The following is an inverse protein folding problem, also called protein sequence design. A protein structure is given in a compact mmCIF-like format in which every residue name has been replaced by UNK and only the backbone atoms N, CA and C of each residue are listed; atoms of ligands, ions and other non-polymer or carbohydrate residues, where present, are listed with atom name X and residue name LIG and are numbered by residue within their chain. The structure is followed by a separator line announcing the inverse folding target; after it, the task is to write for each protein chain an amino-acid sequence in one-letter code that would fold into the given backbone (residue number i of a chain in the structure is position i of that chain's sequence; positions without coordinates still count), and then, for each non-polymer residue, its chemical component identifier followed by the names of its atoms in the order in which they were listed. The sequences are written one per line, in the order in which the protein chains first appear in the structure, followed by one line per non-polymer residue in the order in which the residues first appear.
data_IF_345832199179
#
_entry.id   IF_345832199179
#
_cell.length_a   1.000
_cell.length_b   1.000
_cell.length_c   1.000
_cell.angle_alpha   90.00
_cell.angle_beta   90.00
_cell.angle_gamma   90.00
#
_symmetry.space_group_name_H-M   'P 1'
#
loop_
_entity.id
_entity.type
_entity.pdbx_description
1 polymer ?
#
# COMPACT_ATOMS: atom_id res chain seq x y z
N UNK A 1 21.01 -49.81 -16.27
CA UNK A 1 21.35 -48.87 -16.99
C UNK A 1 19.17 -48.18 -17.10
N UNK A 2 18.36 -49.22 -17.22
CA UNK A 2 17.14 -49.06 -17.05
C UNK A 2 16.22 -48.17 -15.60
N UNK A 3 16.88 -48.82 -15.04
CA UNK A 3 16.96 -48.07 -13.46
C UNK A 3 17.09 -46.07 -13.03
N UNK A 4 18.12 -46.71 -13.94
CA UNK A 4 18.83 -44.70 -14.19
C UNK A 4 18.02 -43.68 -15.10
N UNK A 5 17.91 -44.47 -16.13
CA UNK A 5 17.02 -43.64 -17.14
C UNK A 5 15.53 -43.23 -16.60
N UNK A 6 14.84 -44.36 -15.64
CA UNK A 6 13.72 -43.98 -15.42
C UNK A 6 13.66 -43.33 -14.24
N UNK A 7 14.70 -42.96 -13.37
CA UNK A 7 14.58 -41.90 -12.31
C UNK A 7 15.02 -40.41 -12.98
N UNK A 8 16.01 -40.61 -13.85
CA UNK A 8 16.52 -39.51 -14.80
C UNK A 8 14.88 -38.73 -15.79
N UNK A 9 13.92 -39.91 -16.05
CA UNK A 9 12.62 -39.31 -16.94
C UNK A 9 11.86 -38.70 -15.56
N UNK A 10 11.83 -39.32 -14.21
CA UNK A 10 10.59 -39.00 -13.44
C UNK A 10 11.16 -37.67 -12.35
N UNK A 11 12.48 -37.50 -12.98
CA UNK A 11 12.94 -36.08 -12.65
C UNK A 11 12.67 -35.06 -13.45
N UNK A 12 12.76 -35.48 -14.88
CA UNK A 12 12.83 -34.44 -15.83
C UNK A 12 10.69 -34.17 -15.51
N UNK A 13 10.42 -34.98 -15.36
CA UNK A 13 8.80 -34.94 -15.42
C UNK A 13 8.35 -33.99 -14.20
N UNK A 14 8.84 -33.88 -12.87
CA UNK A 14 8.81 -33.25 -11.66
C UNK A 14 9.04 -31.83 -11.72
N UNK A 15 10.34 -31.70 -12.52
CA UNK A 15 10.98 -30.28 -12.28
C UNK A 15 10.03 -29.56 -13.90
N UNK A 16 9.55 -30.59 -14.91
CA UNK A 16 8.24 -30.38 -15.96
C UNK A 16 7.22 -29.35 -15.15
N UNK A 17 6.70 -30.68 -14.24
CA UNK A 17 5.29 -29.76 -13.53
C UNK A 17 5.90 -28.55 -12.33
N UNK A 18 6.76 -29.13 -12.19
CA UNK A 18 7.14 -27.54 -11.01
C UNK A 18 7.38 -26.11 -11.88
N UNK A 19 7.70 -26.47 -12.88
CA UNK A 19 7.94 -25.16 -13.82
C UNK A 19 6.55 -24.61 -14.33
N UNK A 20 5.94 -25.62 -14.53
CA UNK A 20 3.74 -25.16 -14.51
C UNK A 20 3.42 -24.66 -13.90
N UNK A 21 3.64 -25.05 -12.30
CA UNK A 21 3.04 -24.85 -11.30
C UNK A 21 3.07 -23.56 -10.67
N UNK A 22 4.70 -23.57 -10.99
CA UNK A 22 5.27 -21.80 -10.30
C UNK A 22 4.79 -20.85 -10.32
N UNK A 23 4.01 -20.26 -11.80
CA UNK A 23 3.28 -19.12 -11.89
C UNK A 23 2.56 -19.20 -11.05
N UNK A 24 1.28 -19.85 -10.98
CA UNK A 24 -0.02 -19.89 -9.93
C UNK A 24 0.71 -20.39 -8.74
N UNK A 25 1.75 -20.83 -8.30
CA UNK A 25 1.77 -21.37 -6.66
C UNK A 25 2.70 -19.73 -5.89
N UNK A 26 3.34 -19.32 -7.27
CA UNK A 26 4.04 -17.75 -6.70
C UNK A 26 3.16 -16.77 -6.53
N UNK A 27 2.17 -16.70 -7.74
CA UNK A 27 1.09 -16.04 -7.65
C UNK A 27 0.42 -15.42 -6.34
N UNK A 28 -0.50 -16.77 -5.81
CA UNK A 28 -1.06 -17.21 -5.06
C UNK A 28 -0.32 -17.06 -3.53
N UNK A 29 1.33 -16.93 -3.54
CA UNK A 29 2.19 -16.65 -2.24
C UNK A 29 2.07 -14.99 -2.31
N UNK A 30 2.50 -14.31 -3.37
CA UNK A 30 2.48 -12.74 -3.81
C UNK A 30 0.96 -12.21 -3.38
N UNK A 31 -0.35 -12.58 -3.63
CA UNK A 31 -1.30 -12.25 -3.11
C UNK A 31 -1.63 -12.34 -1.88
N UNK A 32 -1.37 -13.56 -1.10
CA UNK A 32 -1.64 -13.78 0.23
C UNK A 32 -0.47 -12.68 1.03
N UNK A 33 0.87 -12.09 0.72
CA UNK A 33 1.44 -11.21 0.92
C UNK A 33 0.87 -9.81 1.31
N UNK A 34 0.36 -9.51 0.08
CA UNK A 34 -0.40 -8.35 -0.37
C UNK A 34 -1.05 -7.73 0.51
N UNK A 35 -2.34 -8.92 0.78
CA UNK A 35 -3.28 -9.33 1.46
C UNK A 35 -2.96 -9.29 3.07
N UNK A 36 -2.07 -9.52 3.85
CA UNK A 36 -1.33 -9.51 5.04
C UNK A 36 -0.55 -7.70 5.29
N UNK A 37 -0.21 -7.42 3.99
CA UNK A 37 0.27 -6.11 4.32
C UNK A 37 -1.16 -5.16 4.45
N UNK A 38 -2.17 -5.49 4.06
CA UNK A 38 -3.20 -4.73 4.47
C UNK A 38 -3.96 -5.06 5.29
N UNK A 39 -4.15 -6.34 5.77
CA UNK A 39 -4.71 -6.51 7.04
C UNK A 39 -3.52 -5.92 8.24
N UNK A 40 -2.40 -5.73 8.30
CA UNK A 40 -1.67 -4.91 9.00
C UNK A 40 -1.92 -3.52 9.16
N UNK A 41 -2.12 -3.58 7.83
CA UNK A 41 -2.79 -2.14 7.68
C UNK A 41 -3.91 -1.65 8.78
N UNK A 42 -4.74 -2.24 8.75
CA UNK A 42 -6.05 -2.23 9.54
C UNK A 42 -6.10 -2.67 10.32
N UNK A 43 -5.02 -3.82 10.91
CA UNK A 43 -5.52 -3.69 12.32
C UNK A 43 -4.62 -2.57 13.50
N UNK A 44 -3.29 -1.81 12.52
CA UNK A 44 -2.42 -0.67 12.87
C UNK A 44 -3.50 0.40 13.23
N UNK A 45 -4.53 0.80 12.17
CA UNK A 45 -5.48 1.43 12.96
C UNK A 45 -6.45 1.39 13.88
N UNK A 46 -6.64 0.19 14.54
CA UNK A 46 -6.89 0.00 15.95
C UNK A 46 -6.36 0.19 16.70
N UNK A 47 -5.37 -0.26 17.41
CA UNK A 47 -4.15 0.09 18.01
C UNK A 47 -3.28 1.22 17.98
N UNK A 48 -3.51 2.77 17.81
CA UNK A 48 -3.17 3.68 18.41
C UNK A 48 -2.95 3.45 19.65
N UNK A 49 -1.55 3.62 19.97
CA UNK A 49 -1.41 4.13 21.68
C UNK A 49 -0.90 5.31 21.80
N UNK A 50 -2.08 6.42 22.45
CA UNK A 50 -1.85 7.95 22.52
C UNK A 50 -0.95 7.50 23.52
N UNK A 51 0.44 9.40 23.38
CA UNK A 51 1.27 9.73 23.99
C UNK A 51 2.35 8.78 24.30
N UNK A 52 2.47 7.92 23.09
CA UNK A 52 4.43 7.62 22.87
C UNK A 52 4.99 7.91 22.03
N UNK A 53 6.00 8.46 21.63
CA UNK A 53 6.93 9.42 20.70
C UNK A 53 7.86 8.39 20.18
N UNK A 54 8.46 7.92 18.75
CA UNK A 54 9.45 7.56 18.51
C UNK A 54 10.04 7.14 19.32
N UNK A 55 10.86 8.94 19.42
CA UNK A 55 12.10 8.51 20.24
C UNK A 55 12.25 8.22 22.14
N UNK A 56 10.86 8.30 22.52
CA UNK A 56 10.38 7.48 23.37
C UNK A 56 10.76 6.10 23.72
N UNK A 57 10.08 5.09 22.54
CA UNK A 57 10.07 3.79 22.03
C UNK A 57 11.94 3.56 22.10
N UNK A 58 12.30 4.40 21.29
CA UNK A 58 13.85 4.12 21.11
C UNK A 58 14.79 4.40 22.84
N UNK A 59 14.27 5.61 23.12
CA UNK A 59 14.79 5.80 24.70
C UNK A 59 14.22 4.49 25.64
N UNK A 60 13.39 3.56 25.39
CA UNK A 60 13.23 2.74 26.32
C UNK A 60 13.36 1.51 26.05
N UNK A 61 14.01 1.38 24.81
CA UNK A 61 14.86 0.11 24.24
C UNK A 61 13.75 -0.58 23.43
N UNK A 62 12.18 -0.12 22.97
CA UNK A 62 11.22 -1.01 22.66
C UNK A 62 11.08 -1.02 20.82
N UNK A 63 12.09 -0.06 20.17
CA UNK A 63 12.56 0.29 19.27
C UNK A 63 14.22 0.31 19.01
N UNK A 64 14.71 0.05 17.55
CA UNK A 64 16.06 0.65 17.60
C UNK A 64 15.88 1.97 16.97
N UNK A 65 17.13 2.36 16.41
CA UNK A 65 17.02 4.16 15.54
C UNK A 65 16.44 3.29 14.14
N UNK A 66 16.58 1.92 13.95
CA UNK A 66 15.67 1.84 12.52
C UNK A 66 14.55 1.49 12.37
N UNK A 67 13.88 1.83 13.43
CA UNK A 67 11.89 1.29 14.20
C UNK A 67 11.77 -0.35 14.22
N UNK A 68 12.97 -0.90 13.99
CA UNK A 68 12.99 -2.41 14.38
C UNK A 68 12.66 -2.51 15.88
N UNK A 69 11.62 -3.69 16.14
CA UNK A 69 11.44 -4.45 17.50
C UNK A 69 12.77 -4.71 17.94
N UNK A 70 13.31 -4.83 18.86
CA UNK A 70 13.93 -5.38 19.92
C UNK A 70 13.65 -6.30 20.53
N UNK A 71 14.07 -7.78 19.53
CA UNK A 71 13.35 -8.98 20.02
C UNK A 71 13.90 -9.72 21.12
N UNK A 72 13.62 -8.96 22.70
CA UNK A 72 14.37 -9.75 23.59
C UNK A 72 13.93 -9.14 25.17
N UNK A 73 12.97 -7.77 25.04
CA UNK A 73 12.67 -7.08 26.51
C UNK A 73 12.01 -8.08 27.00
N UNK A 74 12.39 -8.90 27.76
CA UNK A 74 11.54 -9.97 28.97
C UNK A 74 10.47 -9.10 29.43
N UNK A 75 9.45 -9.71 29.76
CA UNK A 75 8.85 -9.36 30.55
C UNK A 75 8.63 -9.07 32.21
N UNK A 76 8.68 -7.77 32.66
CA UNK A 76 8.79 -7.82 34.16
C UNK A 76 7.77 -7.76 35.10
N UNK A 77 7.33 -8.86 35.53
CA UNK A 77 6.17 -8.33 36.15
C UNK A 77 5.94 -7.21 36.77
N UNK A 78 4.47 -6.47 36.83
CA UNK A 78 4.36 -5.18 37.91
C UNK A 78 4.09 -5.86 39.01
N UNK A 79 5.21 -5.93 39.95
CA UNK A 79 4.21 -6.15 41.45
C UNK A 79 4.98 -4.83 42.13
N UNK A 80 3.98 -4.06 42.57
CA UNK A 80 4.34 -3.42 43.25
C UNK A 80 5.14 -2.74 44.49
N UNK A 81 5.53 -1.60 44.42
CA UNK A 81 6.99 -1.26 45.31
C UNK A 81 7.21 -2.07 46.04
N UNK A 82 9.05 -2.11 46.13
CA UNK A 82 9.76 -2.69 47.54
C UNK A 82 11.24 -1.86 47.01
N UNK A 83 11.39 -0.72 47.40
CA UNK A 83 13.35 -0.32 47.31
C UNK A 83 14.05 -1.43 48.28
N UNK A 84 15.07 -1.74 47.70
CA UNK A 84 15.77 -2.99 48.29
C UNK A 84 16.96 -2.06 49.17
N UNK A 85 17.58 -2.50 49.97
CA UNK A 85 18.26 -1.68 51.24
C UNK A 85 20.10 -1.29 50.59
N UNK A 86 19.88 -1.51 48.86
CA UNK A 86 21.24 -0.88 48.34
C UNK A 86 21.25 -0.10 47.17
N UNK A 87 20.14 0.89 47.46
CA UNK A 87 20.02 2.04 46.52
C UNK A 87 20.53 2.20 45.20
N UNK A 88 20.07 1.30 44.36
CA UNK A 88 19.89 1.20 43.28
C UNK A 88 19.14 1.80 42.02
N UNK A 89 19.21 2.60 41.55
CA UNK A 89 18.05 3.20 40.81
C UNK A 89 16.96 1.48 39.97
N UNK A 90 16.06 1.99 40.43
CA UNK A 90 14.79 0.71 40.39
C UNK A 90 14.17 1.00 38.73
N UNK A 91 14.83 0.45 38.26
CA UNK A 91 14.48 0.81 36.23
C UNK A 91 13.34 0.21 36.43
N UNK A 92 11.60 0.78 36.75
CA UNK A 92 10.36 -0.20 36.17
C UNK A 92 10.06 -0.53 34.54
N UNK A 93 10.44 -2.03 34.69
CA UNK A 93 10.03 -2.57 33.59
C UNK A 93 8.64 -2.56 32.85
N UNK A 94 8.36 -2.39 32.07
CA UNK A 94 6.28 -2.14 31.53
C UNK A 94 6.71 -3.36 30.64
N UNK A 95 5.62 -4.51 31.43
CA UNK A 95 5.41 -5.93 30.62
C UNK A 95 4.65 -5.25 29.20
N UNK A 96 4.91 -5.27 28.07
CA UNK A 96 4.15 -5.33 26.89
C UNK A 96 3.95 -6.48 26.04
N UNK A 97 2.73 -6.60 26.45
CA UNK A 97 2.07 -7.99 25.52
C UNK A 97 3.08 -8.02 23.98
N UNK A 98 3.43 -8.89 23.67
CA UNK A 98 4.36 -8.82 22.06
C UNK A 98 3.19 -9.06 21.27
N UNK A 99 2.78 -8.04 20.88
CA UNK A 99 1.91 -8.06 19.57
C UNK A 99 2.71 -8.18 18.58
N UNK A 100 2.68 -9.04 17.62
CA UNK A 100 3.17 -9.32 16.25
C UNK A 100 3.07 -8.61 15.46
N UNK A 101 2.32 -6.95 16.02
CA UNK A 101 2.02 -5.90 15.16
C UNK A 101 2.97 -4.38 15.58
N UNK A 102 3.18 -4.09 14.47
CA UNK A 102 4.37 -2.38 15.47
C UNK A 102 3.21 -1.55 15.84
N UNK A 103 3.66 -1.57 16.94
CA UNK A 103 2.90 -0.84 18.07
C UNK A 103 3.45 1.03 17.04
N UNK A 104 2.04 1.53 17.42
CA UNK A 104 1.78 2.62 16.15
C UNK A 104 2.55 3.95 17.64
N UNK A 105 3.51 4.43 17.56
CA UNK A 105 3.68 5.71 18.40
C UNK A 105 3.06 6.58 17.59
N UNK A 106 2.42 7.75 18.29
CA UNK A 106 2.17 8.64 18.30
C UNK A 106 1.93 9.36 16.98
N UNK A 107 0.82 8.91 16.15
CA UNK A 107 0.67 9.08 14.35
C UNK A 107 0.34 10.69 14.69
N UNK A 108 1.27 11.65 13.85
CA UNK A 108 1.07 12.84 13.74
C UNK A 108 0.31 13.05 12.78
N UNK A 109 -1.20 12.33 12.60
CA UNK A 109 -2.22 12.71 11.71
C UNK A 109 -3.07 13.53 11.14
N UNK A 110 -3.19 14.13 12.11
CA UNK A 110 -3.76 15.43 11.66
C UNK A 110 -2.85 17.12 11.40
N UNK A 111 -1.44 16.95 11.35
CA UNK A 111 -0.48 17.31 10.87
C UNK A 111 -0.11 16.66 9.15
N UNK A 112 -0.04 15.52 9.19
CA UNK A 112 -0.33 14.50 7.82
C UNK A 112 -1.37 15.19 6.83
N UNK A 113 -2.35 15.02 7.72
CA UNK A 113 -3.73 15.08 6.74
C UNK A 113 -3.85 16.87 6.28
N UNK A 114 -3.86 18.21 7.45
CA UNK A 114 -3.18 19.05 6.73
C UNK A 114 -2.09 19.29 5.77
N UNK A 115 -0.78 18.54 5.60
CA UNK A 115 -0.29 18.54 4.83
C UNK A 115 -0.33 18.00 3.15
N UNK A 116 -1.17 16.93 3.56
CA UNK A 116 -2.09 16.44 2.42
C UNK A 116 -2.89 17.29 1.65
N UNK A 117 -3.75 17.93 2.63
CA UNK A 117 -4.92 18.86 1.36
C UNK A 117 -4.08 19.82 1.08
N UNK A 118 -2.80 20.68 1.95
CA UNK A 118 -2.14 21.53 1.27
C UNK A 118 -1.10 21.08 0.29
N UNK A 119 -0.76 20.12 0.14
CA UNK A 119 -0.43 19.31 -1.19
C UNK A 119 -1.46 19.31 -2.54
N UNK A 120 -2.54 18.75 -2.46
CA UNK A 120 -3.85 18.96 -3.19
C UNK A 120 -4.45 20.33 -3.87
N UNK A 121 -3.98 20.93 -2.61
CA UNK A 121 -4.08 22.32 -3.56
C UNK A 121 -3.56 22.96 -4.34
N UNK A 122 -2.20 22.72 -4.44
CA UNK A 122 -0.59 23.29 -4.48
C UNK A 122 -0.71 22.50 -6.05
N UNK A 123 -1.23 21.33 -6.20
CA UNK A 123 -1.71 20.13 -7.52
C UNK A 123 -2.64 21.19 -8.45
N UNK A 124 -3.59 21.24 -7.29
CA UNK A 124 -4.90 22.10 -8.45
C UNK A 124 -4.21 23.06 -9.13
N UNK A 125 -3.46 23.85 -8.69
CA UNK A 125 -2.96 25.28 -9.23
C UNK A 125 -1.81 24.74 -10.36
N UNK A 126 -1.06 24.10 -9.98
CA UNK A 126 0.20 23.97 -10.63
C UNK A 126 1.01 22.63 -11.46
N UNK A 127 -0.71 21.49 -11.51
CA UNK A 127 0.33 20.29 -12.28
C UNK A 127 1.03 19.98 -13.46
N UNK A 128 0.26 21.15 -14.00
CA UNK A 128 0.88 21.27 -15.80
C UNK A 128 2.43 21.51 -15.83
N UNK A 129 2.66 22.69 -14.45
CA UNK A 129 4.36 23.02 -14.81
C UNK A 129 4.76 21.76 -13.99
N UNK A 130 4.20 20.84 -13.17
CA UNK A 130 5.09 20.03 -12.26
C UNK A 130 5.31 18.40 -12.66
N UNK A 131 4.45 18.05 -13.90
CA UNK A 131 4.25 16.88 -14.55
C UNK A 131 4.92 17.15 -16.26
N UNK A 132 6.30 18.09 -16.01
CA UNK A 132 6.96 18.30 -17.47
C UNK A 132 8.43 16.59 -17.56
N UNK A 133 8.81 16.19 -16.47
CA UNK A 133 9.78 15.75 -16.36
C UNK A 133 9.14 13.89 -16.43
N UNK A 134 9.31 12.94 -16.83
CA UNK A 134 9.18 11.97 -16.88
C UNK A 134 9.63 11.39 -15.39
N UNK A 135 10.54 11.59 -15.39
CA UNK A 135 11.25 10.94 -13.72
C UNK A 135 10.13 11.68 -12.25
N UNK A 136 9.88 12.93 -12.69
CA UNK A 136 9.38 13.78 -11.73
C UNK A 136 8.28 12.50 -10.88
N UNK A 137 7.49 12.24 -11.38
CA UNK A 137 6.46 11.04 -10.61
C UNK A 137 6.62 10.30 -9.83
N UNK A 138 8.07 9.54 -9.86
CA UNK A 138 8.69 8.49 -9.37
C UNK A 138 9.18 8.69 -7.58
N UNK A 139 9.40 10.55 -7.32
CA UNK A 139 9.82 10.34 -5.79
C UNK A 139 8.96 11.05 -4.98
N UNK A 140 8.75 10.20 -3.56
CA UNK A 140 7.50 10.86 -3.11
C UNK A 140 7.56 11.69 -2.14
N UNK A 141 6.31 12.96 -2.39
CA UNK A 141 7.01 14.54 -1.87
C UNK A 141 6.23 14.67 -0.29
N UNK A 142 5.22 13.71 0.38
CA UNK A 142 5.33 13.16 1.24
C UNK A 142 5.60 12.25 1.67
N UNK A 143 7.02 13.04 3.08
CA UNK A 143 7.54 11.45 3.83
C UNK A 143 7.09 10.83 4.56
N UNK A 144 6.45 10.18 4.72
CA UNK A 144 5.64 9.33 6.14
C UNK A 144 6.29 9.08 7.12
N UNK A 145 7.77 8.82 7.22
CA UNK A 145 8.35 9.09 8.09
C UNK A 145 8.13 9.92 8.95
N UNK A 146 7.69 11.20 8.81
CA UNK A 146 7.91 12.73 9.37
C UNK A 146 6.62 12.79 10.47
N UNK A 147 5.81 11.26 10.14
CA UNK A 147 4.21 11.31 10.67
C UNK A 147 4.02 10.59 11.72
N UNK A 148 5.45 9.55 11.89
CA UNK A 148 5.56 8.19 12.52
C UNK A 148 5.20 6.71 11.69
N UNK A 149 4.78 7.25 10.52
CA UNK A 149 4.82 6.15 9.91
C UNK A 149 5.86 5.39 8.49
N UNK A 150 6.76 4.20 9.42
CA UNK A 150 8.04 3.85 8.82
C UNK A 150 7.57 2.49 7.92
N UNK A 151 6.60 2.11 7.60
CA UNK A 151 5.91 0.95 6.22
C UNK A 151 5.83 1.69 5.21
N UNK A 152 5.74 3.22 4.52
CA UNK A 152 5.52 3.42 3.29
C UNK A 152 4.23 3.38 3.09
N UNK A 153 2.97 3.27 4.05
CA UNK A 153 1.87 2.46 3.26
C UNK A 153 0.52 3.74 3.59
N UNK A 154 0.61 4.38 2.30
CA UNK A 154 -0.61 5.38 2.54
C UNK A 154 -2.49 4.79 2.98
N UNK A 155 -2.00 3.94 2.25
CA UNK A 155 -3.40 3.48 2.42
C UNK A 155 -3.38 1.50 1.62
N UNK A 156 -4.64 1.59 1.09
CA UNK A 156 -4.80 0.29 0.33
C UNK A 156 -6.01 0.52 -0.63
N UNK A 157 -6.05 0.19 -2.00
CA UNK A 157 -6.49 0.06 -3.27
C UNK A 157 -7.61 -1.45 -3.41
N UNK A 158 -9.19 -1.50 -2.80
CA UNK A 158 -9.71 -2.90 -2.99
C UNK A 158 -10.75 -3.07 -4.30
N UNK A 159 -10.47 -3.39 -4.94
CA UNK A 159 -11.23 -3.92 -6.16
C UNK A 159 -11.98 -5.67 -6.11
N UNK A 160 -13.17 -5.63 -5.69
CA UNK A 160 -13.88 -7.40 -5.24
C UNK A 160 -13.92 -7.76 -6.52
N UNK A 161 -14.62 -7.13 -7.91
CA UNK A 161 -14.89 -7.82 -9.09
C UNK A 161 -13.68 -8.46 -9.95
N UNK A 162 -12.18 -8.15 -9.19
CA UNK A 162 -11.08 -9.00 -9.97
C UNK A 162 -10.21 -9.29 -8.48
N UNK A 163 -11.04 -9.98 -7.40
CA UNK A 163 -10.10 -10.12 -6.30
C UNK A 163 -8.77 -9.57 -5.97
N UNK A 164 -8.95 -7.98 -6.17
CA UNK A 164 -7.39 -7.42 -5.91
C UNK A 164 -7.72 -6.65 -4.41
N UNK A 165 -6.24 -6.60 -3.67
CA UNK A 165 -6.50 -5.50 -2.92
C UNK A 165 -4.85 -5.36 -2.36
N UNK A 166 -4.43 -4.27 -2.76
CA UNK A 166 -2.90 -3.72 -2.74
C UNK A 166 -3.08 -2.48 -1.56
N UNK A 167 -1.85 -2.66 -1.41
CA UNK A 167 -1.66 -0.89 -0.65
C UNK A 167 -1.14 0.01 -1.57
N UNK A 168 -1.01 0.89 -1.02
CA UNK A 168 -0.73 2.35 -1.72
C UNK A 168 0.65 2.81 -0.98
N UNK A 169 1.52 2.86 -1.83
CA UNK A 169 3.14 3.35 -1.83
C UNK A 169 3.12 5.16 -2.00
N UNK A 170 3.12 5.55 -2.18
CA UNK A 170 3.65 7.04 -2.24
C UNK A 170 5.08 7.34 -3.32
N UNK A 171 4.91 7.86 -4.47
CA UNK A 171 5.95 7.76 -5.70
C UNK A 171 5.85 6.50 -6.38
N UNK A 172 5.82 7.04 -7.77
CA UNK A 172 5.35 5.80 -8.88
C UNK A 172 6.87 5.10 -9.66
N UNK A 173 7.93 4.70 -8.20
CA UNK A 173 8.96 4.06 -8.75
C UNK A 173 8.88 2.77 -8.23
N UNK A 174 10.06 1.69 -9.29
CA UNK A 174 10.01 0.67 -9.28
C UNK A 174 10.02 0.16 -8.13
N UNK A 175 11.09 0.23 -7.08
CA UNK A 175 10.68 0.03 -5.64
C UNK A 175 9.31 -0.27 -4.98
N UNK A 176 8.52 0.98 -5.12
CA UNK A 176 7.25 0.87 -4.48
C UNK A 176 6.14 -0.16 -5.99
N UNK A 177 6.48 0.10 -7.02
CA UNK A 177 5.25 -0.79 -7.66
C UNK A 177 5.83 -2.49 -7.44
N UNK A 178 6.56 -3.02 -6.99
CA UNK A 178 7.13 -3.78 -6.50
C UNK A 178 6.67 -4.22 -5.32
N UNK A 179 6.21 -4.10 -4.59
CA UNK A 179 5.21 -3.91 -2.89
C UNK A 179 4.22 -3.96 -3.33
N UNK A 180 3.19 -3.15 -3.94
CA UNK A 180 1.63 -2.97 -4.53
C UNK A 180 1.50 -1.63 -5.17
N UNK A 181 0.19 -0.93 -5.61
CA UNK A 181 0.08 -0.04 -5.91
C UNK A 181 0.63 1.65 -5.68
N UNK A 182 1.15 2.05 -6.83
CA UNK A 182 2.19 3.11 -6.61
C UNK A 182 1.32 4.45 -6.68
N UNK A 183 1.28 5.28 -6.09
CA UNK A 183 0.63 6.91 -6.09
C UNK A 183 1.50 8.03 -7.17
N UNK A 184 1.37 8.50 -8.23
CA UNK A 184 1.74 9.15 -9.15
C UNK A 184 2.12 10.62 -8.49
N UNK A 185 3.15 10.71 -8.45
CA UNK A 185 3.94 12.28 -7.76
C UNK A 185 3.32 13.01 -8.54
N UNK A 186 2.62 14.77 -8.51
CA UNK A 186 1.89 15.68 -9.12
C UNK A 186 0.93 15.32 -9.31
N UNK A 187 0.03 14.23 -8.70
CA UNK A 187 -1.84 13.94 -8.79
C UNK A 187 -1.93 14.08 -7.45
N UNK A 188 -2.81 14.66 -7.35
CA UNK A 188 -3.97 14.42 -5.71
C UNK A 188 -3.69 13.57 -5.20
N UNK A 189 -3.25 13.44 -4.02
CA UNK A 189 -3.72 12.03 -3.04
C UNK A 189 -5.18 12.16 -2.84
N UNK A 190 -5.69 10.76 -2.69
CA UNK A 190 -7.51 10.75 -2.49
C UNK A 190 -7.89 10.65 -1.03
N UNK A 191 -8.07 12.01 -0.99
CA UNK A 191 -8.22 12.73 0.21
C UNK A 191 -10.18 13.27 0.06
N UNK A 192 -10.79 13.14 -0.90
CA UNK A 192 -12.27 12.88 -1.12
C UNK A 192 -12.72 14.66 -1.87
N UNK A 193 -12.00 15.11 -1.47
CA UNK A 193 -11.78 16.34 -2.25
C UNK A 193 -12.27 16.50 -4.27
N UNK A 194 -12.71 17.28 -4.34
CA UNK A 194 -13.53 18.15 -5.76
C UNK A 194 -12.24 18.49 -6.13
N UNK A 195 -12.25 18.44 -7.77
CA UNK A 195 -11.42 19.00 -8.53
C UNK A 195 -10.12 18.35 -8.18
N UNK A 196 -9.94 16.93 -8.31
CA UNK A 196 -9.26 15.89 -7.79
C UNK A 196 -8.80 14.94 -8.81
N UNK A 197 -7.72 14.32 -8.89
CA UNK A 197 -7.41 13.33 -9.81
C UNK A 197 -6.32 12.09 -9.06
N UNK A 198 -6.51 11.20 -8.61
CA UNK A 198 -5.31 10.43 -7.30
C UNK A 198 -5.37 9.38 -8.88
N UNK A 199 -4.01 9.65 -8.85
CA UNK A 199 -2.97 8.50 -10.15
C UNK A 199 -2.17 7.09 -9.54
N UNK A 200 -2.96 6.03 -9.76
CA UNK A 200 -1.95 4.71 -9.09
C UNK A 200 -1.82 4.07 -10.45
N UNK A 201 -0.48 3.96 -10.60
CA UNK A 201 0.46 2.91 -11.34
C UNK A 201 1.07 1.45 -10.74
N UNK A 202 0.74 0.82 -11.30
CA UNK A 202 1.13 -0.97 -10.77
C UNK A 202 1.52 -1.55 -12.11
N UNK A 203 2.37 -2.38 -11.86
CA UNK A 203 2.63 -3.54 -12.47
C UNK A 203 1.71 -4.47 -13.09
N UNK A 204 2.15 -5.17 -14.24
CA UNK A 204 1.38 -6.40 -15.20
C UNK A 204 2.49 -7.24 -15.43
N UNK A 205 2.04 -8.59 -15.32
CA UNK A 205 3.24 -10.22 -15.46
C UNK A 205 4.46 -9.88 -14.68
N UNK A 206 3.92 -9.08 -13.95
CA UNK A 206 5.45 -9.24 -12.41
C UNK A 206 5.39 -10.68 -11.94
N UNK A 207 6.75 -11.12 -11.94
CA UNK A 207 6.86 -13.05 -11.85
C UNK A 207 6.77 -13.42 -10.09
N UNK A 208 5.71 -13.62 -9.69
CA UNK A 208 5.59 -14.08 -7.83
C UNK A 208 4.41 -13.05 -7.49
N UNK A 209 3.85 -12.15 -8.04
CA UNK A 209 2.79 -11.31 -7.79
C UNK A 209 1.61 -10.66 -8.58
N UNK A 210 0.75 -10.67 -8.33
CA UNK A 210 -0.21 -10.13 -9.46
C UNK A 210 -1.07 -8.74 -8.93
N UNK A 211 -0.80 -8.15 -9.53
CA UNK A 211 -0.51 -6.11 -9.07
C UNK A 211 -1.89 -6.00 -9.82
N UNK A 212 -1.87 -5.36 -11.18
CA UNK A 212 -2.68 -4.92 -11.94
C UNK A 212 -2.98 -5.34 -13.19
N UNK A 213 -3.01 -6.95 -12.98
CA UNK A 213 -3.10 -8.15 -14.44
C UNK A 213 -4.09 -7.88 -14.42
N UNK A 214 -5.34 -7.59 -13.90
CA UNK A 214 -6.76 -7.97 -13.83
C UNK A 214 -7.29 -6.68 -14.15
N UNK A 215 -6.60 -5.43 -14.33
CA UNK A 215 -7.57 -3.98 -14.87
C UNK A 215 -8.29 -4.15 -16.00
N UNK A 216 -7.70 -4.82 -16.78
CA UNK A 216 -8.50 -5.03 -17.97
C UNK A 216 -9.81 -5.64 -17.82
N UNK A 217 -9.93 -6.14 -17.14
CA UNK A 217 -11.20 -7.04 -17.01
C UNK A 217 -12.61 -6.14 -16.38
N UNK A 218 -11.98 -4.91 -16.11
CA UNK A 218 -13.20 -4.23 -15.45
C UNK A 218 -14.22 -3.07 -16.40
N UNK A 219 -15.18 -2.68 -16.32
CA UNK A 219 -15.98 -1.95 -17.23
C UNK A 219 -16.54 -0.99 -16.06
N UNK A 220 -17.07 0.07 -17.16
CA UNK A 220 -18.06 1.10 -16.39
C UNK A 220 -19.15 0.63 -15.58
N UNK A 221 -19.43 0.91 -14.03
CA UNK A 221 -20.29 0.62 -13.62
C UNK A 221 -19.52 -1.03 -12.62
N UNK A 222 -18.17 -1.13 -12.24
CA UNK A 222 -17.28 -1.65 -11.67
C UNK A 222 -17.19 -0.56 -10.12
N UNK A 223 -16.84 -1.31 -8.82
CA UNK A 223 -16.84 -0.66 -7.85
C UNK A 223 -15.02 -0.86 -7.24
N UNK A 224 -14.70 0.34 -7.00
CA UNK A 224 -13.13 0.55 -6.55
C UNK A 224 -13.27 1.36 -4.88
N UNK A 225 -12.76 0.90 -4.16
CA UNK A 225 -12.27 1.56 -2.72
C UNK A 225 -10.73 1.80 -2.44
N UNK A 226 -10.65 2.84 -1.87
CA UNK A 226 -9.88 3.72 -1.40
C UNK A 226 -9.88 3.88 -0.14
N UNK A 227 -8.92 2.85 0.64
CA UNK A 227 -8.44 3.06 2.21
C UNK A 227 -7.28 3.69 2.60
N UNK A 228 -7.47 5.08 3.26
CA UNK A 228 -6.69 6.15 3.30
C UNK A 228 -6.46 6.10 5.14
N UNK A 229 -5.84 6.95 5.93
CA UNK A 229 -5.53 6.74 7.78
C UNK A 229 -6.88 7.27 7.69
N UNK A 230 -7.86 8.47 7.38
CA UNK A 230 -9.34 9.01 7.72
C UNK A 230 -10.69 8.03 7.61
N UNK A 231 -10.44 7.99 6.49
CA UNK A 231 -11.56 7.44 5.54
C UNK A 231 -11.70 6.25 4.81
N UNK A 232 -12.38 5.70 3.91
CA UNK A 232 -13.24 4.80 2.81
C UNK A 232 -13.51 5.58 2.26
N UNK A 233 -13.03 5.82 0.74
CA UNK A 233 -13.64 6.56 -0.20
C UNK A 233 -14.10 5.73 -1.66
N UNK A 234 -15.34 5.32 -1.95
CA UNK A 234 -16.08 4.50 -2.63
C UNK A 234 -16.43 5.30 -4.32
N UNK A 235 -15.21 4.59 -5.20
CA UNK A 235 -15.46 4.59 -6.51
C UNK A 235 -15.88 4.21 -7.90
N UNK A 236 -16.51 4.57 -8.30
CA UNK A 236 -17.13 3.86 -10.13
C UNK A 236 -15.99 3.90 -11.09
N UNK A 237 -15.72 3.06 -11.56
CA UNK A 237 -15.24 2.96 -13.15
C UNK A 237 -16.42 3.59 -14.06
N UNK A 238 -15.95 4.63 -14.52
CA UNK A 238 -16.88 5.28 -15.55
C UNK A 238 -16.12 5.81 -17.22
N UNK A 239 -15.20 4.82 -17.52
CA UNK A 239 -14.16 4.68 -18.56
C UNK A 239 -12.87 3.91 -18.36
N UNK A 240 -12.48 3.45 -19.43
CA UNK A 240 -11.27 3.16 -20.06
C UNK A 240 -10.62 3.19 -21.33
N UNK A 241 -9.72 3.59 -20.85
CA UNK A 241 -8.83 4.19 -22.17
C UNK A 241 -7.33 3.45 -22.19
N UNK A 242 -6.90 3.52 -23.89
CA UNK A 242 -5.64 2.40 -23.88
C UNK A 242 -4.83 4.13 -24.53
N UNK A 243 -4.02 4.26 -23.96
CA UNK A 243 -2.88 5.48 -25.13
C UNK A 243 -1.41 4.92 -25.14
N UNK A 244 -0.81 5.63 -26.11
CA UNK A 244 0.97 5.48 -26.22
C UNK A 244 1.27 6.19 -24.82
N UNK A 245 2.58 6.18 -24.90
CA UNK A 245 3.42 6.44 -23.34
C UNK A 245 3.29 7.85 -22.70
N UNK A 246 3.73 8.36 -24.14
CA UNK A 246 3.88 10.03 -24.93
C UNK A 246 2.06 10.50 -24.32
N UNK A 247 1.01 9.84 -24.16
CA UNK A 247 -0.20 10.41 -24.39
C UNK A 247 -0.93 10.37 -22.78
N UNK A 248 -0.92 11.38 -22.49
CA UNK A 248 -1.51 10.95 -20.82
C UNK A 248 -2.18 12.19 -20.44
N UNK A 249 -3.56 12.22 -21.00
CA UNK A 249 -4.50 13.26 -20.49
C UNK A 249 -5.40 12.33 -19.63
N UNK A 250 -5.44 11.31 -19.32
CA UNK A 250 -6.24 11.03 -18.21
C UNK A 250 -5.40 11.15 -16.81
N UNK A 251 -4.40 11.31 -16.47
CA UNK A 251 -3.20 11.84 -15.47
C UNK A 251 -3.76 13.25 -14.52
N UNK A 252 -4.54 14.07 -15.94
CA UNK A 252 -4.45 15.88 -15.27
C UNK A 252 -5.92 15.83 -14.44
N UNK A 253 -5.55 16.15 -13.74
CA UNK A 253 -7.02 16.88 -13.25
C UNK A 253 -7.74 18.03 -14.22
N UNK A 254 -8.88 17.43 -14.91
CA UNK A 254 -9.84 18.25 -16.39
C UNK A 254 -11.12 18.36 -15.60
N UNK A 255 -11.61 19.00 -14.54
CA UNK A 255 -12.96 19.03 -14.12
C UNK A 255 -13.12 19.30 -12.57
N UNK A 256 -14.26 19.20 -11.87
CA UNK A 256 -14.66 19.90 -10.56
C UNK A 256 -15.25 18.12 -10.44
N UNK A 257 -14.95 16.98 -10.77
CA UNK A 257 -15.00 15.65 -10.07
C UNK A 257 -13.98 15.32 -9.25
N UNK A 258 -14.24 14.67 -8.16
CA UNK A 258 -13.22 13.45 -7.34
C UNK A 258 -13.25 12.40 -8.49
N UNK A 259 -11.67 12.35 -8.95
CA UNK A 259 -11.03 11.25 -9.86
C UNK A 259 -10.28 10.27 -9.16
N UNK A 260 -10.55 8.74 -9.73
CA UNK A 260 -8.99 8.15 -9.36
C UNK A 260 -9.04 7.11 -10.21
N UNK A 261 -7.95 7.61 -10.68
CA UNK A 261 -7.11 6.68 -12.33
C UNK A 261 -6.09 5.59 -12.09
N UNK A 262 -6.76 4.43 -12.63
CA UNK A 262 -5.63 3.93 -12.13
C UNK A 262 -4.57 3.19 -13.77
N UNK A 263 -3.92 3.09 -13.60
CA UNK A 263 -2.79 2.39 -15.42
C UNK A 263 -2.10 1.21 -15.21
N UNK A 264 -1.83 0.68 -15.80
CA UNK A 264 -0.33 -0.43 -16.07
C UNK A 264 -0.42 -0.63 -17.34
N UNK A 265 1.19 -1.26 -17.44
CA UNK A 265 1.57 -1.07 -19.00
C UNK A 265 1.03 -2.44 -19.84
N UNK A 266 0.70 -2.16 -21.06
CA UNK A 266 0.17 -3.60 -21.63
C UNK A 266 1.33 -3.54 -23.23
N UNK A 267 1.38 -4.81 -23.96
CA UNK A 267 1.95 -4.87 -24.98
C UNK A 267 1.59 -4.39 -26.41
N UNK A 268 2.20 -3.21 -26.94
CA UNK A 268 1.36 -2.97 -28.17
C UNK A 268 1.10 -3.89 -29.43
N UNK A 269 1.99 -4.58 -29.30
CA UNK A 269 2.38 -5.61 -30.30
C UNK A 269 3.27 -5.49 -31.56
N UNK A 270 4.26 -4.60 -30.78
CA UNK A 270 5.53 -4.05 -31.91
C UNK A 270 6.58 -4.45 -31.18
N UNK A 271 6.29 -5.22 -30.15
CA UNK A 271 7.58 -5.06 -28.93
C UNK A 271 7.64 -3.83 -27.93
N UNK A 272 7.08 -2.52 -27.86
CA UNK A 272 6.63 -2.02 -26.86
C UNK A 272 5.65 -1.75 -25.66
N UNK A 273 5.00 -0.82 -25.14
CA UNK A 273 3.67 -0.78 -24.47
C UNK A 273 3.18 0.07 -24.51
N UNK A 274 1.81 0.04 -24.47
CA UNK A 274 0.94 1.02 -24.19
C UNK A 274 0.67 0.96 -22.24
N UNK A 275 0.00 2.18 -22.57
CA UNK A 275 -0.77 1.89 -21.29
C UNK A 275 -2.53 2.33 -21.06
N UNK A 276 -2.67 1.07 -20.34
CA UNK A 276 -4.29 1.04 -20.39
C UNK A 276 -4.54 1.65 -18.57
N UNK A 277 -5.36 2.43 -19.15
CA UNK A 277 -5.99 2.97 -18.04
C UNK A 277 -7.27 2.86 -17.73
N UNK A 278 -7.97 2.84 -16.30
CA UNK A 278 -9.17 2.90 -15.76
C UNK A 278 -9.48 4.10 -14.93
N UNK A 279 -10.56 5.00 -15.53
CA UNK A 279 -10.70 6.19 -14.91
C UNK A 279 -12.04 5.89 -13.79
N UNK A 280 -11.93 6.23 -12.44
CA UNK A 280 -13.46 6.01 -11.73
C UNK A 280 -13.66 7.61 -11.10
N UNK A 281 -15.14 8.01 -11.15
CA UNK A 281 -15.28 8.97 -10.54
C UNK A 281 -15.98 8.17 -9.10
N UNK A 282 -15.94 9.19 -7.72
CA UNK A 282 -16.78 8.92 -6.57
C UNK A 282 -17.82 9.27 -6.89
N UNK A 283 -18.07 7.98 -5.62
CA UNK A 283 -19.66 7.94 -5.78
C UNK A 283 -20.23 8.18 -3.98
N UNK A 284 -20.99 9.21 -4.06
CA UNK A 284 -21.15 9.50 -2.68
C UNK A 284 -21.85 8.45 -1.55
N UNK A 285 -21.36 8.96 -0.39
CA UNK A 285 -21.46 7.50 0.46
C UNK A 285 -22.34 7.06 0.66
N UNK A 286 -22.12 5.99 0.38
CA UNK A 286 -22.91 4.35 0.33
C UNK A 286 -22.52 3.25 0.54
N UNK A 287 -21.42 3.15 0.79
CA UNK A 287 -21.06 1.54 1.29
C UNK A 287 -19.46 1.77 1.45
N UNK A 288 -19.71 0.72 2.73
CA UNK A 288 -18.19 -0.01 3.81
C UNK A 288 -17.50 -1.01 2.66
N UNK A 289 -16.61 -1.14 2.34
CA UNK A 289 -15.83 -1.88 1.18
C UNK A 289 -16.63 -3.24 2.01
N UNK A 290 -16.90 -4.17 1.15
CA UNK A 290 -17.24 -5.69 1.33
C UNK A 290 -16.40 -6.68 1.64
N UNK A 291 -15.44 -6.22 1.42
CA UNK A 291 -14.00 -7.08 1.53
C UNK A 291 -14.24 -7.97 3.02
N UNK A 292 -14.19 -9.38 2.88
CA UNK A 292 -13.62 -10.30 3.94
C UNK A 292 -13.45 -10.03 4.99
N UNK A 293 -13.60 -9.56 5.92
CA UNK A 293 -13.50 -8.84 7.42
C UNK A 293 -14.35 -8.02 8.35
N UNK A 294 -14.68 -7.27 8.00
CA UNK A 294 -15.89 -6.26 8.07
C UNK A 294 -17.16 -6.81 8.81
N UNK A 295 -17.14 -8.23 9.66
CA UNK A 295 -18.10 -8.36 10.27
C UNK A 295 -18.27 -7.54 11.36
N UNK A 296 -19.81 -6.63 10.71
CA UNK A 296 -20.02 -5.75 12.19
C UNK A 296 -20.34 -6.54 13.57
N UNK A 297 -20.13 -6.08 14.87
CA UNK A 297 -19.91 -6.66 16.25
C UNK A 297 -21.55 -7.01 16.07
#
# INVERSE_FOLDING_TARGET
MKKLLLIFAIVLLLAGVGLLLFPTVSNFAGTKISQAQTDKYEERLKHVVPGMTRDDAVKQGIINEKGEYIKGTNSGQNSGGNCDDNGGEVVEYYEYEVYDSPVLFELDLDRLYSDCLKYNADIRENQSSLLIDEDAYQEPVIDLSKYGIYDDVFGYVSIPSIDMRLPIYLGANGENMSYGAAHMTYTTLPMGEKRSNCVLAGHTDYIGRIFFDNLRRLSPGDEVYIRNFWDNFSYRVIDTAVYAPDQSQAIYISDDRDLLTMFTCIPDGNGDFNRFFVICERVADQASDPSPGSEKP
#
